data_IF_177038419805
#
_entry.id   IF_177038419805
#
_cell.length_a   1.000
_cell.length_b   1.000
_cell.length_c   1.000
_cell.angle_alpha   90.00
_cell.angle_beta   90.00
_cell.angle_gamma   90.00
#
_symmetry.space_group_name_H-M   'P 1'
#
loop_
_entity.id
_entity.type
_entity.pdbx_description
1 polymer ?
#
# COMPACT_ATOMS: atom_id res chain seq x y z
N UNK A 1 -4.32 -6.86 8.03
CA UNK A 1 -4.45 -6.38 7.35
C UNK A 1 -3.37 -5.23 7.25
N UNK A 2 -4.01 -4.56 5.99
CA UNK A 2 -2.94 -3.29 5.29
C UNK A 2 -3.86 -2.81 4.44
N UNK A 3 -3.02 -1.11 4.07
CA UNK A 3 -3.17 -0.34 3.33
C UNK A 3 -1.99 -0.02 1.91
N UNK A 4 -1.77 -0.23 0.99
CA UNK A 4 -0.70 0.28 -0.24
C UNK A 4 -1.04 1.89 -0.74
N UNK A 5 -0.26 2.44 -0.91
CA UNK A 5 0.23 4.21 -1.40
C UNK A 5 1.42 4.05 -2.11
N UNK A 6 1.45 4.65 -3.55
CA UNK A 6 2.52 4.87 -3.65
C UNK A 6 3.42 6.38 -3.81
N UNK A 7 4.47 6.85 -2.68
CA UNK A 7 4.81 7.83 -2.86
C UNK A 7 5.76 8.02 -4.07
N UNK A 8 5.54 9.54 -4.63
CA UNK A 8 6.58 9.61 -5.39
C UNK A 8 6.97 10.91 -5.11
N UNK A 9 8.70 10.90 -5.05
CA UNK A 9 9.33 11.79 -4.67
C UNK A 9 10.02 12.95 -5.56
N UNK A 10 9.52 13.86 -6.12
CA UNK A 10 10.40 14.42 -7.15
C UNK A 10 11.79 15.32 -6.72
N UNK A 11 12.62 15.96 -8.09
CA UNK A 11 13.78 16.65 -7.82
C UNK A 11 13.36 18.19 -7.23
N UNK A 12 11.75 18.63 -7.11
CA UNK A 12 11.64 19.65 -6.83
C UNK A 12 11.00 20.08 -6.13
N UNK A 13 10.23 20.60 -5.06
CA UNK A 13 10.42 21.21 -3.65
C UNK A 13 8.51 19.68 -3.03
N UNK A 14 8.22 19.35 -3.83
CA UNK A 14 6.93 19.02 -3.55
C UNK A 14 7.05 17.29 -4.16
N UNK A 15 6.47 16.33 -2.65
CA UNK A 15 6.39 15.29 -3.09
C UNK A 15 4.71 14.71 -3.27
N UNK A 16 4.33 14.01 -3.61
CA UNK A 16 3.20 13.22 -3.79
C UNK A 16 2.81 11.51 -3.50
N UNK A 17 1.32 11.83 -3.06
CA UNK A 17 0.69 10.22 -2.85
C UNK A 17 0.02 9.96 -4.02
N UNK A 18 0.04 8.95 -4.61
CA UNK A 18 -1.08 8.41 -5.24
C UNK A 18 -1.53 6.97 -4.41
N UNK A 19 -3.22 7.31 -4.20
CA UNK A 19 -4.09 6.44 -3.18
C UNK A 19 -4.83 6.47 -4.15
N UNK A 20 -5.29 5.11 -4.68
CA UNK A 20 -6.64 4.75 -5.43
C UNK A 20 -7.97 4.69 -4.70
N UNK A 21 -7.76 4.50 -3.56
CA UNK A 21 -8.63 4.81 -2.89
C UNK A 21 -9.37 5.52 -2.05
N UNK A 22 -8.71 6.83 -2.00
CA UNK A 22 -8.68 8.72 -1.63
C UNK A 22 -9.57 8.99 -2.04
N UNK A 23 -10.38 9.93 -1.04
CA UNK A 23 -11.37 11.01 -1.47
C UNK A 23 -10.06 12.60 -1.59
N UNK A 24 -9.49 12.33 -1.58
CA UNK A 24 -8.39 13.62 -1.76
C UNK A 24 -8.04 13.82 -3.08
N UNK A 25 -7.15 14.82 -3.45
CA UNK A 25 -6.83 14.95 -4.97
C UNK A 25 -6.03 13.91 -5.55
N UNK A 26 -6.09 13.70 -6.79
CA UNK A 26 -5.10 12.35 -7.27
C UNK A 26 -4.29 13.00 -8.23
N UNK A 27 -3.08 12.54 -8.27
CA UNK A 27 -2.27 12.44 -6.87
C UNK A 27 -2.47 13.43 -5.90
N UNK A 28 -2.27 13.18 -4.69
CA UNK A 28 -1.90 14.48 -3.82
C UNK A 28 -0.63 14.81 -2.79
N UNK A 29 -0.94 15.64 -2.55
CA UNK A 29 0.35 16.67 -1.82
C UNK A 29 0.95 15.72 -0.87
N UNK A 30 1.83 15.30 -0.56
CA UNK A 30 2.12 14.64 0.58
C UNK A 30 1.97 15.32 2.11
N UNK A 31 2.01 16.65 2.01
CA UNK A 31 2.02 17.31 3.13
C UNK A 31 -0.02 17.42 3.37
N UNK A 32 -0.54 17.35 2.34
CA UNK A 32 -2.31 17.09 2.64
C UNK A 32 -2.58 15.81 2.55
N UNK A 33 -1.92 15.07 2.06
CA UNK A 33 -2.55 13.58 2.29
C UNK A 33 -1.96 12.88 3.54
N UNK A 34 -0.44 13.79 4.34
CA UNK A 34 -0.26 13.40 6.02
C UNK A 34 -1.16 13.60 6.64
N UNK A 35 -1.79 15.12 6.40
CA UNK A 35 -2.55 16.61 7.34
C UNK A 35 -3.95 15.58 7.71
N UNK A 36 -4.26 14.74 6.19
CA UNK A 36 -5.98 14.63 6.00
C UNK A 36 -6.24 13.63 6.06
N UNK A 37 -5.42 12.62 5.70
CA UNK A 37 -5.43 11.17 5.65
C UNK A 37 -4.84 10.54 6.47
N UNK A 38 -3.40 10.32 7.14
CA UNK A 38 -3.14 9.87 8.41
C UNK A 38 -3.77 10.74 9.73
N UNK A 39 -3.08 12.25 9.70
CA UNK A 39 -3.19 12.66 11.00
C UNK A 39 -2.29 12.55 12.01
N UNK A 40 -2.36 12.55 13.32
CA UNK A 40 -1.67 12.81 14.07
C UNK A 40 -2.25 11.42 14.45
N UNK A 41 -1.20 10.24 15.37
CA UNK A 41 -1.91 8.89 15.95
C UNK A 41 -1.99 9.38 17.63
N UNK A 42 -2.33 10.65 17.94
CA UNK A 42 -2.47 11.31 19.51
C UNK A 42 -3.92 11.27 19.45
N UNK A 43 -4.27 10.69 20.70
CA UNK A 43 -5.68 10.43 20.73
C UNK A 43 -6.31 8.38 20.41
N UNK A 44 -5.12 8.22 19.39
CA UNK A 44 -5.61 6.73 18.98
C UNK A 44 -4.86 5.74 20.44
N UNK A 45 -5.50 4.60 20.53
CA UNK A 45 -4.93 3.46 21.04
C UNK A 45 -3.57 3.13 20.44
N UNK A 46 -2.80 2.62 21.44
CA UNK A 46 -1.31 2.39 20.64
C UNK A 46 -0.93 1.48 19.81
N UNK A 47 -2.51 0.57 19.78
CA UNK A 47 -2.60 -0.74 18.79
C UNK A 47 -3.03 -0.35 17.73
N UNK A 48 -3.31 0.90 17.65
CA UNK A 48 -3.77 1.34 16.19
C UNK A 48 -2.83 2.60 15.54
N UNK A 49 -1.65 2.43 16.57
CA UNK A 49 -0.92 3.80 16.21
C UNK A 49 0.02 2.78 14.14
N UNK A 50 -0.43 3.48 13.77
CA UNK A 50 0.21 3.37 11.87
C UNK A 50 1.49 3.50 11.91
N UNK A 51 1.84 1.74 11.36
CA UNK A 51 3.21 1.42 11.10
C UNK A 51 3.59 1.95 9.56
N UNK A 52 4.36 2.61 8.93
CA UNK A 52 4.85 2.86 7.44
C UNK A 52 5.91 1.99 7.08
N UNK A 53 5.88 0.82 6.05
CA UNK A 53 7.07 0.17 5.62
C UNK A 53 7.27 0.99 4.00
N UNK A 54 8.40 1.51 3.99
CA UNK A 54 8.85 2.07 3.07
C UNK A 54 9.66 1.51 2.00
N UNK A 55 9.17 1.29 0.89
CA UNK A 55 9.57 0.07 0.11
C UNK A 55 9.91 0.87 -1.22
N UNK A 56 11.53 1.07 -2.05
CA UNK A 56 12.12 1.59 -2.89
C UNK A 56 10.99 0.88 -4.12
N UNK A 57 10.57 1.55 -5.10
CA UNK A 57 9.52 1.15 -6.31
C UNK A 57 10.49 -0.08 -7.38
N UNK A 58 11.24 0.30 -7.29
CA UNK A 58 12.39 -0.84 -8.65
C UNK A 58 12.80 -2.34 -7.41
N UNK A 59 12.37 -1.85 -6.21
CA UNK A 59 12.65 -3.19 -4.95
C UNK A 59 11.38 -3.96 -5.14
N UNK A 60 10.17 -3.49 -5.12
CA UNK A 60 9.04 -3.68 -5.06
C UNK A 60 8.85 -4.48 -6.27
N UNK A 61 8.57 -4.00 -7.60
CA UNK A 61 8.61 -4.67 -8.91
C UNK A 61 10.03 -5.71 -8.77
N UNK A 62 11.32 -5.73 -8.41
CA UNK A 62 11.51 -7.19 -8.45
C UNK A 62 11.12 -8.22 -7.75
N UNK A 63 11.31 -8.03 -6.05
CA UNK A 63 10.96 -8.82 -4.95
C UNK A 63 9.59 -9.36 -4.56
N UNK A 64 8.36 -8.13 -4.92
CA UNK A 64 7.27 -8.53 -4.98
C UNK A 64 6.41 -9.76 -5.26
N UNK A 65 6.01 -10.78 -4.73
CA UNK A 65 5.07 -11.79 -5.12
C UNK A 65 4.25 -11.58 -3.71
N UNK A 66 2.96 -12.15 -4.30
CA UNK A 66 1.80 -12.97 -3.93
C UNK A 66 0.78 -13.73 -4.75
N UNK A 67 0.86 -14.78 -3.83
CA UNK A 67 -0.28 -16.04 -4.06
C UNK A 67 -1.39 -15.39 -4.42
N UNK A 68 -1.99 -14.36 -3.89
CA UNK A 68 -3.47 -14.44 -3.37
C UNK A 68 -4.39 -14.97 -2.20
N UNK A 69 -3.67 -16.24 -1.10
CA UNK A 69 -4.07 -16.79 -0.69
C UNK A 69 -4.63 -16.40 0.56
N UNK A 70 -4.35 -15.15 0.97
CA UNK A 70 -4.93 -14.36 1.93
C UNK A 70 -6.15 -13.98 2.22
N UNK A 71 -7.08 -14.04 0.90
CA UNK A 71 -7.83 -13.59 -0.04
C UNK A 71 -9.10 -14.24 0.01
N UNK A 72 -8.80 -15.67 0.23
CA UNK A 72 -9.84 -16.59 0.02
C UNK A 72 -10.10 -17.15 2.18
N UNK A 73 -11.37 -17.16 2.10
CA UNK A 73 -11.63 -17.96 3.57
C UNK A 73 -11.56 -19.33 3.44
N UNK A 74 -11.90 -20.17 4.80
CA UNK A 74 -11.54 -21.35 5.67
C UNK A 74 -12.16 -22.02 4.27
N UNK A 75 -12.93 -21.89 3.61
CA UNK A 75 -13.51 -22.75 2.68
C UNK A 75 -12.96 -22.33 1.42
N UNK A 76 -12.17 -21.75 0.88
CA UNK A 76 -11.38 -21.62 -0.39
C UNK A 76 -12.17 -20.82 -1.17
N UNK A 77 -13.33 -19.86 -1.04
CA UNK A 77 -13.95 -18.84 -1.48
C UNK A 77 -13.07 -17.14 -1.67
N UNK A 78 -13.46 -17.22 -3.07
CA UNK A 78 -12.84 -15.31 -2.59
C UNK A 78 -13.33 -14.26 -1.81
N UNK A 79 -12.87 -13.72 -0.86
CA UNK A 79 -13.31 -12.63 -0.12
C UNK A 79 -14.19 -11.26 -1.04
N UNK A 80 -13.17 -11.31 -1.97
CA UNK A 80 -13.27 -10.11 -3.07
C UNK A 80 -12.87 -10.77 -4.17
N UNK A 81 -13.25 -10.37 -5.46
CA UNK A 81 -13.02 -10.97 -6.73
C UNK A 81 -11.70 -10.61 -6.78
N UNK A 82 -10.82 -11.70 -7.52
CA UNK A 82 -9.04 -11.19 -7.89
C UNK A 82 -9.06 -10.40 -8.71
N UNK A 83 -8.02 -9.86 -9.19
CA UNK A 83 -7.61 -9.48 -10.64
C UNK A 83 -7.84 -10.19 -11.74
N UNK A 84 -8.22 -10.09 -12.82
CA UNK A 84 -8.29 -10.93 -13.72
C UNK A 84 -6.78 -10.98 -14.56
N UNK A 85 -5.49 -10.48 -14.15
CA UNK A 85 -4.28 -10.77 -14.88
C UNK A 85 -3.50 -11.82 -13.82
N UNK A 86 -2.82 -13.21 -13.92
CA UNK A 86 -2.33 -13.70 -13.52
C UNK A 86 -1.50 -13.26 -11.79
N UNK A 87 -1.08 -13.91 -10.79
CA UNK A 87 -0.44 -13.49 -9.84
C UNK A 87 0.52 -13.18 -9.91
N UNK A 88 1.40 -11.96 -9.09
CA UNK A 88 2.59 -11.35 -9.40
C UNK A 88 3.80 -12.18 -8.93
N UNK A 89 4.66 -12.45 -9.52
CA UNK A 89 5.46 -13.92 -9.33
C UNK A 89 6.73 -12.82 -9.78
N UNK A 90 7.63 -13.65 -8.56
CA UNK A 90 9.11 -13.01 -8.53
C UNK A 90 9.87 -14.55 -8.50
N UNK A 91 11.46 -14.23 -8.92
CA UNK A 91 12.22 -15.45 -8.49
C UNK A 91 12.96 -15.61 -7.57
N UNK A 92 13.20 -14.13 -7.10
CA UNK A 92 14.05 -13.48 -5.89
C UNK A 92 12.31 -13.37 -4.58
N UNK A 93 11.93 -13.92 -4.19
CA UNK A 93 10.65 -13.79 -3.08
C UNK A 93 11.73 -12.94 -1.43
N UNK A 94 11.92 -11.70 -2.08
CA UNK A 94 12.07 -10.94 -0.84
C UNK A 94 11.31 -10.33 0.18
N UNK A 95 10.25 -10.33 -0.72
CA UNK A 95 8.94 -9.64 -0.28
C UNK A 95 7.41 -10.04 -0.79
N UNK A 96 7.06 -11.13 0.15
CA UNK A 96 5.96 -11.65 0.40
C UNK A 96 4.55 -11.45 1.11
N UNK A 97 3.24 -11.69 0.60
CA UNK A 97 2.59 -11.22 1.38
C UNK A 97 1.66 -12.57 1.70
#
# INVERSE_FOLDING_TARGET
DYHVILLHVSSGEQNFISDLDTGLPFPCPLEVYGEEAFRLDEGLCPESHRKIRLIRADLYLRTFASDRSHMKDANGKWQKPPPSYPCIETADKGLEL
#
